data_IF_383586934909
#
_entry.id   IF_383586934909
#
_cell.length_a   1.000
_cell.length_b   1.000
_cell.length_c   1.000
_cell.angle_alpha   90.00
_cell.angle_beta   90.00
_cell.angle_gamma   90.00
#
_symmetry.space_group_name_H-M   'P 1'
#
loop_
_entity.id
_entity.type
_entity.pdbx_description
1 polymer ?
#
# COMPACT_ATOMS: atom_id res chain seq x y z
N UNK A 1 -33.46 26.96 38.24
CA UNK A 1 -33.43 25.83 37.51
C UNK A 1 -35.01 26.14 36.19
N UNK A 2 -34.21 26.17 35.54
CA UNK A 2 -35.34 26.92 33.98
C UNK A 2 -35.69 25.25 33.59
N UNK A 3 -36.51 24.59 33.77
CA UNK A 3 -37.19 23.46 32.86
C UNK A 3 -37.18 23.80 31.51
N UNK A 4 -35.83 23.53 30.79
CA UNK A 4 -36.16 23.44 29.17
C UNK A 4 -36.81 22.26 29.12
N UNK A 5 -37.88 23.03 28.52
CA UNK A 5 -38.97 21.65 28.15
C UNK A 5 -38.59 21.05 26.72
N UNK A 6 -38.18 20.12 26.65
CA UNK A 6 -38.01 19.45 25.29
C UNK A 6 -39.36 18.67 24.85
N UNK A 7 -39.45 19.06 23.62
CA UNK A 7 -40.89 18.41 22.70
C UNK A 7 -40.51 17.08 22.32
N UNK A 8 -39.25 16.58 22.32
CA UNK A 8 -38.60 15.26 21.38
C UNK A 8 -37.35 14.47 21.88
N UNK A 9 -37.22 13.74 21.45
CA UNK A 9 -36.18 12.96 22.29
C UNK A 9 -34.95 13.70 21.08
N UNK A 10 -34.99 14.02 19.43
CA UNK A 10 -34.06 14.49 18.72
C UNK A 10 -34.09 15.78 19.21
N UNK A 11 -34.60 16.95 19.61
CA UNK A 11 -34.55 18.25 20.52
C UNK A 11 -33.45 17.84 21.70
N UNK A 12 -34.02 17.10 22.52
CA UNK A 12 -33.30 16.50 23.86
C UNK A 12 -31.38 16.58 23.62
N UNK A 13 -31.89 15.43 22.58
CA UNK A 13 -29.70 15.15 21.82
C UNK A 13 -29.17 15.59 21.24
N UNK A 14 -29.89 17.12 20.45
CA UNK A 14 -29.44 18.14 19.80
C UNK A 14 -28.76 19.16 21.32
N UNK A 15 -29.71 19.49 22.09
CA UNK A 15 -29.01 20.07 23.11
C UNK A 15 -27.66 18.75 23.96
N UNK A 16 -27.86 18.02 23.99
CA UNK A 16 -26.73 17.43 24.62
C UNK A 16 -25.44 17.58 23.71
N UNK A 17 -25.86 17.46 22.66
CA UNK A 17 -24.36 17.98 21.35
C UNK A 17 -24.38 19.27 21.72
N UNK A 18 -24.77 19.90 21.74
CA UNK A 18 -24.33 21.20 22.18
C UNK A 18 -23.84 21.45 23.14
N UNK A 19 -24.08 21.07 24.87
CA UNK A 19 -24.04 21.46 25.84
C UNK A 19 -22.25 20.80 25.92
N UNK A 20 -22.42 19.49 25.30
CA UNK A 20 -20.86 18.79 25.28
C UNK A 20 -19.71 19.85 24.21
N UNK A 21 -20.52 20.56 23.59
CA UNK A 21 -19.61 21.32 22.20
C UNK A 21 -19.14 22.79 23.61
N UNK A 22 -19.56 23.13 24.21
CA UNK A 22 -19.58 24.24 25.23
C UNK A 22 -19.11 23.51 26.48
N UNK A 23 -18.21 22.47 26.43
CA UNK A 23 -17.59 21.72 27.52
C UNK A 23 -18.54 21.65 29.17
N UNK A 24 -20.08 21.61 29.02
CA UNK A 24 -20.80 21.46 30.19
C UNK A 24 -21.29 20.22 30.45
N UNK A 25 -21.09 19.39 30.69
CA UNK A 25 -20.90 17.83 30.57
C UNK A 25 -21.68 17.45 31.96
N UNK A 26 -21.56 18.15 32.90
CA UNK A 26 -22.85 17.55 34.27
C UNK A 26 -24.30 18.36 33.81
N UNK A 27 -24.68 18.95 33.03
CA UNK A 27 -25.72 19.88 32.63
C UNK A 27 -25.83 18.45 31.22
N UNK A 28 -25.03 17.91 30.63
CA UNK A 28 -25.37 17.31 29.41
C UNK A 28 -25.78 15.52 29.77
N UNK A 29 -25.32 15.27 31.06
CA UNK A 29 -25.30 13.96 31.22
C UNK A 29 -27.07 14.48 32.24
N UNK A 30 -27.57 15.35 32.49
CA UNK A 30 -28.70 16.04 33.48
C UNK A 30 -29.84 16.10 32.04
N UNK A 31 -29.58 16.41 30.96
CA UNK A 31 -30.23 16.23 29.59
C UNK A 31 -30.41 14.99 28.99
N UNK A 32 -29.47 14.47 28.95
CA UNK A 32 -29.01 13.06 28.47
C UNK A 32 -30.09 11.84 29.06
N UNK A 33 -30.18 12.09 31.00
CA UNK A 33 -30.88 11.12 31.57
C UNK A 33 -32.40 11.45 31.47
N UNK A 34 -32.50 12.53 31.40
CA UNK A 34 -34.20 13.13 30.99
C UNK A 34 -34.85 12.44 29.50
N UNK A 35 -33.79 12.52 28.59
CA UNK A 35 -33.74 11.96 27.15
C UNK A 35 -34.09 10.70 27.13
N UNK A 36 -34.01 9.91 27.73
CA UNK A 36 -33.85 8.37 27.98
C UNK A 36 -34.63 7.97 28.85
N UNK A 37 -35.03 8.97 30.09
CA UNK A 37 -36.13 8.14 30.90
C UNK A 37 -37.58 8.69 30.29
N UNK A 38 -37.72 9.88 30.18
CA UNK A 38 -39.33 10.90 29.72
C UNK A 38 -39.49 10.84 28.46
N UNK A 39 -38.73 10.90 27.30
CA UNK A 39 -38.87 11.06 25.95
C UNK A 39 -38.63 10.16 25.04
N UNK A 40 -38.05 8.71 25.39
CA UNK A 40 -37.61 7.78 24.57
C UNK A 40 -38.82 6.95 24.83
N UNK A 41 -39.04 6.13 23.54
CA UNK A 41 -39.65 5.24 23.48
C UNK A 41 -39.13 3.56 23.35
N UNK A 42 -39.95 2.67 23.79
CA UNK A 42 -39.52 1.06 23.82
C UNK A 42 -38.74 1.43 22.97
N UNK A 43 -39.34 1.53 21.66
CA UNK A 43 -38.56 1.86 20.21
C UNK A 43 -37.21 1.99 19.78
N UNK A 44 -37.73 3.08 20.40
CA UNK A 44 -36.43 3.96 20.13
C UNK A 44 -35.19 3.35 21.32
N UNK A 45 -35.05 3.04 22.35
CA UNK A 45 -34.37 2.32 23.19
C UNK A 45 -33.66 1.34 22.49
N UNK A 46 -34.54 0.70 21.86
CA UNK A 46 -34.22 -0.41 21.04
C UNK A 46 -33.41 -0.59 19.77
N UNK A 47 -33.39 1.11 19.10
CA UNK A 47 -33.10 1.65 18.37
C UNK A 47 -31.55 1.88 18.37
N UNK A 48 -31.48 2.97 19.85
CA UNK A 48 -29.91 3.18 19.84
C UNK A 48 -29.40 2.34 20.52
N UNK A 49 -30.13 1.01 21.32
CA UNK A 49 -29.13 0.11 21.64
C UNK A 49 -28.66 -0.36 20.48
N UNK A 50 -29.12 -1.19 19.26
CA UNK A 50 -29.01 -1.71 18.44
C UNK A 50 -27.28 -0.96 17.43
N UNK A 51 -27.61 0.56 17.64
CA UNK A 51 -26.66 1.41 17.11
C UNK A 51 -25.48 1.30 17.80
N UNK A 52 -25.88 1.20 18.96
CA UNK A 52 -24.59 1.16 20.33
C UNK A 52 -23.98 -0.29 20.16
N UNK A 53 -24.79 -1.23 20.13
CA UNK A 53 -23.71 -2.78 19.98
C UNK A 53 -23.24 -2.71 18.36
N UNK A 54 -24.38 -2.04 17.57
CA UNK A 54 -23.29 -2.37 16.34
C UNK A 54 -21.77 -1.68 15.81
N UNK A 55 -22.05 -0.22 16.57
CA UNK A 55 -20.45 0.38 16.66
C UNK A 55 -19.89 -0.07 17.66
N UNK A 56 -19.83 -0.97 18.93
CA UNK A 56 -19.20 -2.01 19.77
C UNK A 56 -18.56 -2.70 19.34
N UNK A 57 -19.50 -3.40 18.64
CA UNK A 57 -18.96 -4.75 18.00
C UNK A 57 -18.09 -4.61 16.91
N UNK A 58 -18.00 -3.88 15.74
CA UNK A 58 -17.95 -4.04 14.68
C UNK A 58 -17.23 -2.86 14.37
N UNK A 59 -16.03 -2.73 13.80
CA UNK A 59 -15.13 -1.60 13.29
C UNK A 59 -15.60 -0.60 13.02
N UNK A 60 -15.74 0.69 12.44
CA UNK A 60 -16.75 1.85 11.97
C UNK A 60 -17.25 1.69 10.56
N UNK A 61 -16.15 1.05 9.30
CA UNK A 61 -16.40 0.89 8.49
C UNK A 61 -17.74 0.05 8.01
N UNK A 62 -17.45 -1.25 9.06
CA UNK A 62 -18.48 -2.47 8.55
C UNK A 62 -19.45 -2.25 9.27
N UNK A 63 -19.59 -1.28 10.22
CA UNK A 63 -20.96 -0.78 10.75
C UNK A 63 -21.76 0.20 10.12
N UNK A 64 -20.66 0.99 9.92
CA UNK A 64 -21.17 2.06 8.62
C UNK A 64 -22.03 1.28 7.41
N UNK A 65 -21.02 0.29 7.25
CA UNK A 65 -21.93 -0.62 5.63
C UNK A 65 -23.38 -1.11 5.98
N UNK A 66 -23.29 -2.00 7.42
CA UNK A 66 -24.45 -2.18 8.13
C UNK A 66 -25.42 -1.63 8.17
N UNK A 67 -25.31 -0.13 8.76
CA UNK A 67 -26.56 0.65 8.68
C UNK A 67 -27.00 1.21 7.44
N UNK A 68 -25.69 1.88 6.36
CA UNK A 68 -26.44 1.84 5.26
C UNK A 68 -27.13 1.11 4.36
N UNK A 69 -26.96 -0.34 4.87
CA UNK A 69 -27.74 -1.64 4.14
C UNK A 69 -28.99 -1.15 4.60
N UNK A 70 -28.81 -1.54 6.34
CA UNK A 70 -30.30 -1.38 7.03
C UNK A 70 -31.12 -0.23 6.17
N UNK A 71 -30.39 1.03 6.37
CA UNK A 71 -30.87 2.19 5.69
C UNK A 71 -31.52 2.33 4.42
N UNK A 72 -30.56 1.97 3.63
CA UNK A 72 -31.83 1.23 1.90
C UNK A 72 -32.70 0.26 2.26
N UNK A 73 -32.79 -0.34 3.13
CA UNK A 73 -33.85 -1.45 2.98
C UNK A 73 -35.48 -1.11 3.82
N UNK A 74 -34.98 0.31 5.01
CA UNK A 74 -35.98 0.69 6.23
C UNK A 74 -37.00 1.21 5.61
N UNK A 75 -38.20 1.62 5.96
CA UNK A 75 -39.08 2.56 5.88
C UNK A 75 -38.46 4.09 5.73
N UNK A 76 -39.11 5.16 5.51
CA UNK A 76 -38.89 6.73 5.50
C UNK A 76 -39.29 7.19 6.62
N UNK A 77 -39.75 6.38 8.03
CA UNK A 77 -39.42 7.03 9.19
C UNK A 77 -38.13 6.66 9.83
N UNK A 78 -37.80 5.31 9.33
CA UNK A 78 -36.33 4.36 10.08
C UNK A 78 -35.50 5.67 9.28
N UNK A 79 -35.80 5.58 7.77
CA UNK A 79 -34.39 6.67 7.35
C UNK A 79 -34.19 7.77 8.06
N UNK A 80 -35.09 8.32 8.57
CA UNK A 80 -35.22 9.78 9.23
C UNK A 80 -34.84 9.88 10.59
N UNK A 81 -35.00 8.29 10.86
CA UNK A 81 -34.46 8.22 12.34
C UNK A 81 -32.68 8.22 12.37
N UNK A 82 -32.57 7.35 11.59
CA UNK A 82 -31.22 7.23 10.88
C UNK A 82 -30.14 7.88 10.68
N UNK A 83 -30.60 8.99 9.73
CA UNK A 83 -30.08 9.81 9.28
C UNK A 83 -29.81 11.01 10.42
N UNK A 84 -30.37 11.10 11.60
CA UNK A 84 -30.20 11.85 12.99
C UNK A 84 -29.25 11.14 13.77
N UNK A 85 -29.51 9.96 14.20
CA UNK A 85 -28.59 9.23 15.15
C UNK A 85 -27.12 8.82 14.74
N UNK A 86 -27.04 8.67 12.90
CA UNK A 86 -25.68 7.95 12.98
C UNK A 86 -24.80 8.71 12.82
N UNK A 87 -23.74 8.60 13.51
CA UNK A 87 -22.64 9.23 13.43
C UNK A 87 -21.96 9.72 12.37
N UNK A 88 -21.68 10.62 11.21
CA UNK A 88 -20.83 10.72 10.26
C UNK A 88 -19.15 10.35 10.61
N UNK A 89 -18.99 10.62 11.84
CA UNK A 89 -17.80 10.12 12.08
C UNK A 89 -17.86 9.54 13.09
N UNK A 90 -16.71 8.27 13.05
CA UNK A 90 -16.23 7.14 13.68
C UNK A 90 -16.47 7.81 15.44
N UNK A 91 -17.64 6.87 16.25
CA UNK A 91 -17.87 7.45 17.89
C UNK A 91 -17.08 6.50 18.37
N UNK A 92 -15.85 6.10 17.75
CA UNK A 92 -14.48 5.20 18.92
C UNK A 92 -15.11 4.37 19.93
N UNK A 93 -16.67 3.91 19.71
CA UNK A 93 -17.00 2.95 20.33
C UNK A 93 -16.70 1.15 19.99
N UNK A 94 -16.02 1.21 18.93
CA UNK A 94 -15.29 -0.31 18.91
C UNK A 94 -14.12 -0.05 19.39
N UNK A 95 -13.85 -0.75 20.97
CA UNK A 95 -13.02 -1.22 21.56
C UNK A 95 -12.80 -2.64 20.99
N UNK A 96 -11.82 -3.38 20.35
CA UNK A 96 -11.22 -4.70 20.16
C UNK A 96 -10.74 -5.18 22.13
N UNK A 97 -12.01 -5.89 22.38
CA UNK A 97 -11.79 -6.63 23.69
C UNK A 97 -9.96 -7.31 23.65
N UNK A 98 -9.40 -7.45 24.14
CA UNK A 98 -7.68 -8.03 24.13
C UNK A 98 -7.83 -9.44 24.57
N UNK A 99 -9.21 -9.60 24.78
CA UNK A 99 -9.70 -11.06 25.86
C UNK A 99 -10.00 -11.82 24.54
N UNK A 100 -10.03 -11.75 22.88
CA UNK A 100 -10.50 -12.84 22.28
C UNK A 100 -9.20 -13.33 21.44
N UNK A 101 -8.41 -13.89 22.37
CA UNK A 101 -7.53 -15.08 21.40
C UNK A 101 -8.08 -15.31 20.01
N UNK A 102 -7.94 -13.91 18.87
CA UNK A 102 -8.24 -14.48 17.63
C UNK A 102 -7.43 -15.85 17.28
N UNK A 103 -7.85 -16.72 17.01
CA UNK A 103 -7.42 -18.05 16.53
C UNK A 103 -5.95 -17.60 15.71
N UNK A 104 -5.42 -17.91 16.33
CA UNK A 104 -4.04 -17.69 16.09
C UNK A 104 -3.46 -18.62 14.47
N UNK A 105 -4.25 -17.64 13.39
CA UNK A 105 -3.78 -18.66 12.31
C UNK A 105 -2.37 -18.38 12.39
N UNK A 106 -1.06 -18.97 13.11
CA UNK A 106 -0.10 -19.35 12.17
C UNK A 106 -0.22 -19.88 10.83
N UNK A 107 -0.20 -18.92 9.93
CA UNK A 107 0.07 -19.22 8.85
C UNK A 107 1.33 -20.05 8.85
N UNK A 108 1.45 -21.16 8.70
CA UNK A 108 2.78 -22.12 8.28
C UNK A 108 2.85 -22.23 6.97
N UNK A 109 4.34 -22.07 6.60
CA UNK A 109 4.94 -21.81 5.29
C UNK A 109 3.84 -22.40 4.36
N UNK A 110 3.14 -23.57 4.22
CA UNK A 110 2.84 -24.22 3.53
C UNK A 110 1.11 -23.76 3.27
N UNK A 111 0.39 -23.15 3.94
CA UNK A 111 -0.43 -22.43 3.43
C UNK A 111 -0.62 -21.20 2.51
N UNK A 112 0.24 -20.85 1.99
CA UNK A 112 0.48 -20.12 0.01
C UNK A 112 -0.47 -20.70 -0.96
N UNK A 113 -0.93 -22.18 -0.25
CA UNK A 113 -1.70 -22.90 -1.26
C UNK A 113 -3.36 -22.78 -1.34
N UNK A 114 -3.79 -21.83 -0.48
CA UNK A 114 -5.18 -21.19 -0.54
C UNK A 114 -5.78 -20.26 -1.59
N UNK A 115 -6.15 -20.32 -2.42
CA UNK A 115 -6.68 -19.18 -3.48
C UNK A 115 -7.47 -17.99 -2.91
N UNK A 116 -6.93 -17.06 -3.20
CA UNK A 116 -7.47 -15.69 -2.43
C UNK A 116 -8.57 -15.53 -4.21
N UNK A 117 -9.69 -15.71 -3.35
CA UNK A 117 -11.05 -15.55 -4.78
C UNK A 117 -10.58 -13.82 -4.72
N UNK A 118 -9.83 -13.53 -6.05
CA UNK A 118 -10.06 -12.16 -6.45
C UNK A 118 -11.39 -12.49 -7.34
N UNK A 119 -12.74 -11.77 -6.72
CA UNK A 119 -13.83 -11.11 -7.98
C UNK A 119 -13.66 -10.21 -8.69
N UNK A 120 -13.41 -10.98 -10.16
CA UNK A 120 -13.09 -9.76 -11.26
C UNK A 120 -14.23 -9.15 -11.31
N UNK A 121 -14.57 -8.27 -11.58
CA UNK A 121 -15.98 -8.22 -12.66
C UNK A 121 -15.92 -7.58 -13.78
N UNK A 122 -16.57 -9.19 -14.22
CA UNK A 122 -16.67 -9.22 -16.15
C UNK A 122 -17.08 -8.18 -16.25
N UNK A 123 -16.35 -7.29 -17.12
CA UNK A 123 -16.89 -6.58 -18.08
C UNK A 123 -17.92 -7.34 -19.29
N UNK A 124 -18.58 -7.08 -19.91
CA UNK A 124 -19.46 -7.99 -20.59
C UNK A 124 -19.47 -7.67 -21.89
N UNK A 125 -18.69 -6.18 -22.36
CA UNK A 125 -18.48 -6.01 -23.54
C UNK A 125 -18.03 -6.71 -24.25
N UNK A 126 -18.16 -7.87 -25.03
CA UNK A 126 -17.31 -8.63 -26.19
C UNK A 126 -16.96 -7.79 -27.15
N UNK A 127 -16.09 -7.17 -26.87
CA UNK A 127 -15.11 -6.60 -28.26
C UNK A 127 -15.04 -7.03 -29.53
N UNK A 128 -15.67 -6.97 -30.18
CA UNK A 128 -15.42 -7.98 -31.63
C UNK A 128 -14.10 -8.16 -31.90
N UNK A 129 -13.20 -7.96 -32.24
CA UNK A 129 -11.73 -7.93 -32.66
C UNK A 129 -11.56 -8.56 -34.12
N UNK A 130 -12.61 -8.30 -34.91
CA UNK A 130 -12.24 -8.57 -36.15
C UNK A 130 -12.65 -7.38 -37.22
N UNK A 131 -11.32 -6.87 -37.43
CA UNK A 131 -11.25 -6.08 -38.62
C UNK A 131 -10.18 -5.56 -38.68
N UNK A 132 -8.81 -5.22 -38.82
CA UNK A 132 -7.89 -4.95 -39.47
C UNK A 132 -8.24 -3.85 -40.97
N UNK A 133 -8.66 -2.64 -40.05
CA UNK A 133 -8.56 -2.20 -41.45
C UNK A 133 -7.87 -2.14 -42.64
N UNK A 134 -8.66 -2.06 -43.99
CA UNK A 134 -7.69 -2.03 -45.38
C UNK A 134 -6.88 -1.29 -45.68
N UNK A 135 -5.73 -1.82 -45.95
CA UNK A 135 -4.84 -0.08 -46.33
C UNK A 135 -5.35 0.54 -47.08
N UNK A 136 -6.40 0.63 -47.92
CA UNK A 136 -7.30 1.45 -48.09
C UNK A 136 -8.30 2.70 -47.93
N UNK A 137 -8.87 1.78 -46.75
CA UNK A 137 -9.73 2.51 -45.74
C UNK A 137 -8.92 3.62 -44.73
N UNK A 138 -7.31 3.01 -44.54
CA UNK A 138 -6.31 3.53 -43.94
C UNK A 138 -6.05 4.80 -44.38
N UNK A 139 -5.97 4.57 -45.73
CA UNK A 139 -5.70 6.00 -46.74
C UNK A 139 -6.75 6.96 -46.90
N UNK A 140 -8.11 6.49 -46.81
CA UNK A 140 -9.30 7.13 -47.20
C UNK A 140 -9.35 7.82 -45.83
N UNK A 141 -9.14 7.17 -44.60
CA UNK A 141 -9.34 7.76 -43.09
C UNK A 141 -8.22 8.92 -42.89
N UNK A 142 -7.04 8.83 -43.56
CA UNK A 142 -5.49 9.71 -43.44
C UNK A 142 -6.54 10.90 -44.33
N UNK A 143 -6.96 10.84 -45.33
CA UNK A 143 -7.22 11.88 -46.23
C UNK A 143 -8.43 12.52 -45.65
N UNK A 144 -9.19 11.63 -45.08
CA UNK A 144 -10.79 12.47 -44.19
C UNK A 144 -9.81 13.30 -43.07
N UNK A 145 -9.23 13.09 -42.46
CA UNK A 145 -8.53 13.39 -40.97
C UNK A 145 -7.92 15.08 -41.88
N UNK A 146 -7.51 15.00 -42.95
CA UNK A 146 -6.83 16.46 -44.00
C UNK A 146 -7.73 17.31 -44.22
N UNK A 147 -9.24 16.45 -44.52
CA UNK A 147 -9.62 17.47 -45.02
C UNK A 147 -9.86 19.18 -43.90
N UNK A 148 -9.83 20.27 -44.60
CA UNK A 148 -9.71 21.70 -43.58
C UNK A 148 -11.18 22.13 -42.74
N UNK A 149 -12.04 20.88 -43.40
CA UNK A 149 -13.08 21.40 -42.52
C UNK A 149 -13.19 20.27 -40.97
N UNK A 150 -12.81 18.92 -41.23
CA UNK A 150 -12.18 18.23 -39.88
C UNK A 150 -10.93 18.66 -39.24
N UNK A 151 -10.00 19.36 -40.03
CA UNK A 151 -8.96 20.28 -39.30
C UNK A 151 -10.09 21.52 -37.98
N UNK A 152 -10.78 22.39 -39.20
CA UNK A 152 -11.78 23.30 -38.13
C UNK A 152 -12.54 23.09 -37.34
N UNK A 153 -13.02 21.67 -37.42
CA UNK A 153 -13.77 20.91 -36.65
C UNK A 153 -12.90 19.92 -35.24
N UNK A 154 -11.46 19.85 -35.66
CA UNK A 154 -10.62 19.85 -34.73
C UNK A 154 -10.13 20.90 -33.80
N UNK A 155 -9.80 22.07 -34.67
CA UNK A 155 -9.67 23.11 -33.54
C UNK A 155 -10.72 23.95 -33.62
N UNK A 156 -11.71 23.88 -33.76
CA UNK A 156 -13.35 23.85 -32.45
C UNK A 156 -13.17 23.16 -31.45
N UNK A 157 -12.94 21.92 -31.14
CA UNK A 157 -12.65 21.01 -30.34
C UNK A 157 -11.56 21.25 -29.20
N UNK A 158 -10.74 22.21 -30.02
CA UNK A 158 -9.23 22.20 -28.93
C UNK A 158 -10.08 23.19 -27.63
N UNK A 159 -9.62 22.66 -26.55
CA UNK A 159 -9.65 23.41 -25.03
C UNK A 159 -9.21 25.29 -25.30
N UNK A 160 -10.20 26.14 -24.89
CA UNK A 160 -9.78 27.47 -24.84
C UNK A 160 -8.35 27.73 -23.94
N UNK A 161 -7.78 28.91 -24.68
CA UNK A 161 -6.15 29.19 -23.85
C UNK A 161 -6.22 29.69 -22.62
N UNK A 162 -7.89 29.71 -22.37
CA UNK A 162 -7.56 30.16 -20.77
C UNK A 162 -9.28 29.61 -19.76
N UNK A 163 -9.09 28.26 -19.55
CA UNK A 163 -9.90 27.59 -18.99
C UNK A 163 -10.78 28.96 -18.06
N UNK A 164 -12.11 28.59 -17.99
CA UNK A 164 -13.10 29.52 -16.96
C UNK A 164 -12.59 28.80 -15.61
N UNK A 165 -12.30 29.56 -14.84
CA UNK A 165 -12.37 29.12 -13.44
C UNK A 165 -13.25 28.24 -12.73
N UNK A 166 -14.25 27.91 -13.03
CA UNK A 166 -15.26 26.57 -12.80
C UNK A 166 -14.77 25.55 -13.28
N UNK A 167 -14.32 25.81 -14.48
CA UNK A 167 -13.68 23.98 -14.85
C UNK A 167 -12.56 23.64 -14.40
N UNK A 168 -11.78 24.55 -13.96
CA UNK A 168 -10.62 23.98 -13.05
C UNK A 168 -10.88 23.80 -12.02
N UNK A 169 -11.81 24.51 -10.83
CA UNK A 169 -12.68 23.65 -9.66
C UNK A 169 -13.49 22.65 -9.75
N UNK A 170 -13.89 22.33 -11.26
CA UNK A 170 -14.48 21.25 -11.65
C UNK A 170 -13.33 19.99 -11.41
N UNK A 171 -12.71 20.28 -12.30
CA UNK A 171 -10.95 19.05 -12.29
C UNK A 171 -10.76 18.80 -10.99
N UNK A 172 -10.62 19.91 -10.24
CA UNK A 172 -9.68 19.50 -8.73
C UNK A 172 -10.99 18.93 -7.94
N UNK A 173 -12.10 19.16 -8.17
CA UNK A 173 -13.29 18.88 -7.24
C UNK A 173 -14.15 17.61 -7.85
N UNK A 174 -13.95 17.39 -8.73
CA UNK A 174 -14.32 15.31 -9.20
C UNK A 174 -13.36 15.08 -10.28
N UNK A 175 -12.34 15.56 -10.96
CA UNK A 175 -11.65 14.10 -11.54
C UNK A 175 -10.50 13.77 -11.35
N UNK A 176 -10.59 14.02 -10.07
CA UNK A 176 -9.04 13.83 -9.55
C UNK A 176 -9.50 13.04 -7.78
N UNK A 177 -11.21 12.53 -7.95
CA UNK A 177 -11.52 12.02 -6.78
C UNK A 177 -11.87 10.65 -6.81
N UNK A 178 -11.16 10.21 -7.76
CA UNK A 178 -11.26 8.58 -7.93
C UNK A 178 -9.88 8.06 -7.47
N UNK A 179 -9.74 8.88 -6.39
CA UNK A 179 -8.84 8.47 -5.17
C UNK A 179 -10.18 7.87 -3.93
N UNK A 180 -10.41 6.72 -4.28
CA UNK A 180 -10.61 6.23 -3.00
C UNK A 180 -9.43 6.52 -1.60
N UNK A 181 -9.69 6.92 -1.15
CA UNK A 181 -8.34 8.16 0.00
C UNK A 181 -7.70 6.86 0.44
N UNK A 182 -6.58 7.14 -0.12
CA UNK A 182 -5.55 6.16 0.39
C UNK A 182 -5.43 5.94 1.62
N UNK A 183 -6.29 4.95 2.32
CA UNK A 183 -6.32 4.21 3.56
C UNK A 183 -5.45 4.98 4.10
N UNK A 184 -5.83 5.46 5.28
CA UNK A 184 -4.08 6.67 6.09
C UNK A 184 -4.11 5.45 6.81
N UNK A 185 -2.81 4.82 6.58
CA UNK A 185 -2.30 3.84 7.47
C UNK A 185 -2.44 3.97 8.66
N UNK A 186 -3.05 2.97 9.32
CA UNK A 186 -3.26 2.82 11.07
C UNK A 186 -2.02 2.52 11.19
N UNK A 187 -2.09 3.18 12.77
CA UNK A 187 -0.90 2.92 13.64
C UNK A 187 -0.83 1.59 13.72
N UNK A 188 -1.27 0.84 13.39
CA UNK A 188 -1.47 -0.77 13.75
C UNK A 188 -0.51 -0.94 12.20
N UNK A 189 -0.92 -0.52 11.24
CA UNK A 189 -0.74 -1.02 9.92
C UNK A 189 1.41 -0.63 9.78
N UNK A 190 1.58 0.79 10.43
CA UNK A 190 2.81 1.39 10.62
C UNK A 190 3.48 -0.28 11.65
N UNK A 191 2.85 -0.21 12.48
CA UNK A 191 3.38 -1.17 13.77
C UNK A 191 3.29 -2.49 13.54
N UNK A 192 2.59 -2.98 12.37
CA UNK A 192 2.74 -4.33 12.12
C UNK A 192 4.31 -4.51 11.08
N UNK A 193 4.19 -3.31 10.18
CA UNK A 193 5.22 -3.25 8.99
C UNK A 193 6.35 -3.25 9.73
N UNK A 194 6.83 -2.64 10.72
CA UNK A 194 7.72 -2.11 11.58
C UNK A 194 8.17 -3.89 12.18
N UNK A 195 7.18 -4.39 12.93
CA UNK A 195 6.97 -5.76 13.57
C UNK A 195 7.75 -6.99 12.62
N UNK A 196 7.64 -6.76 11.26
CA UNK A 196 7.87 -7.96 10.11
C UNK A 196 9.27 -7.08 10.28
N UNK A 197 9.68 -6.30 9.59
CA UNK A 197 11.11 -5.69 9.58
C UNK A 197 12.21 -6.18 10.62
N UNK A 198 11.70 -5.79 11.88
CA UNK A 198 12.37 -6.76 12.86
C UNK A 198 12.84 -7.86 12.96
N UNK A 199 11.36 -9.02 12.72
CA UNK A 199 11.75 -10.28 12.44
C UNK A 199 12.34 -10.55 11.38
N UNK A 200 12.43 -9.90 9.93
CA UNK A 200 13.23 -10.02 8.93
C UNK A 200 14.88 -9.83 9.34
N UNK A 201 15.27 -8.98 10.26
CA UNK A 201 16.11 -8.73 10.99
C UNK A 201 16.88 -9.67 11.95
N UNK A 202 15.73 -9.95 12.45
CA UNK A 202 16.11 -10.98 13.90
C UNK A 202 16.71 -12.45 13.12
N UNK A 203 15.83 -12.36 11.94
CA UNK A 203 15.91 -14.22 11.46
C UNK A 203 17.38 -13.80 11.02
N UNK A 204 17.79 -12.96 10.21
CA UNK A 204 19.10 -12.95 9.65
C UNK A 204 20.21 -12.81 10.74
N UNK A 205 19.99 -12.36 11.64
CA UNK A 205 21.08 -12.03 13.20
C UNK A 205 21.05 -13.89 13.55
N UNK A 206 19.89 -14.35 13.53
CA UNK A 206 20.02 -15.40 13.81
C UNK A 206 20.49 -17.04 12.74
N UNK A 207 20.57 -16.30 11.91
CA UNK A 207 21.27 -17.45 10.46
C UNK A 207 22.98 -16.57 10.45
N UNK A 208 23.28 -15.86 11.32
CA UNK A 208 25.00 -14.90 11.00
C UNK A 208 24.96 -14.58 10.27
N UNK A 209 23.49 -14.01 9.26
CA UNK A 209 23.94 -13.51 8.01
C UNK A 209 24.34 -11.75 8.72
N UNK A 210 25.50 -11.26 8.05
CA UNK A 210 25.15 -9.68 8.92
C UNK A 210 24.35 -8.81 7.88
N UNK A 211 23.53 -7.75 8.56
CA UNK A 211 22.92 -7.16 7.72
C UNK A 211 23.34 -5.86 6.99
N UNK A 212 23.35 -5.89 5.86
CA UNK A 212 24.44 -4.35 5.04
C UNK A 212 23.25 -3.36 5.56
N UNK A 213 24.04 -2.14 5.98
CA UNK A 213 23.35 -1.24 6.31
C UNK A 213 22.69 -0.41 4.93
N UNK A 214 22.31 -0.78 3.66
CA UNK A 214 21.71 -1.11 2.70
C UNK A 214 20.79 -1.67 2.40
N UNK A 215 20.49 -2.55 3.39
CA UNK A 215 19.20 -3.60 3.43
C UNK A 215 17.82 -3.45 3.92
N UNK A 216 17.04 -3.21 3.12
CA UNK A 216 15.87 -2.32 2.57
C UNK A 216 14.59 -3.39 3.57
N UNK A 217 14.80 -3.58 4.94
CA UNK A 217 14.05 -4.37 5.63
C UNK A 217 12.77 -4.03 5.50
N UNK A 218 12.26 -2.48 5.71
CA UNK A 218 11.04 -2.39 5.06
C UNK A 218 10.05 -2.64 4.08
N UNK A 219 11.30 -2.68 2.80
CA UNK A 219 10.67 -2.77 1.64
C UNK A 219 10.22 -4.76 1.32
N UNK A 220 10.95 -5.22 2.06
CA UNK A 220 10.71 -6.80 2.49
C UNK A 220 9.27 -6.94 3.14
N UNK A 221 9.18 -5.76 3.95
CA UNK A 221 8.27 -5.96 5.04
C UNK A 221 6.72 -5.50 4.44
N UNK A 222 7.01 -4.46 3.65
CA UNK A 222 6.28 -3.82 3.26
C UNK A 222 5.32 -5.37 1.54
N UNK A 223 6.62 -5.88 1.20
CA UNK A 223 6.41 -6.95 0.34
C UNK A 223 5.15 -8.12 0.71
N UNK A 224 6.22 -8.33 2.11
CA UNK A 224 5.38 -9.53 3.14
C UNK A 224 3.95 -9.15 3.37
N UNK A 225 3.59 -8.24 3.81
CA UNK A 225 2.16 -7.56 4.58
C UNK A 225 1.79 -7.42 3.38
N UNK A 226 1.59 -6.06 2.28
CA UNK A 226 1.33 -6.11 1.41
C UNK A 226 0.79 -4.38 1.52
N UNK A 227 1.19 -4.22 2.12
CA UNK A 227 0.98 -2.70 3.31
C UNK A 227 1.98 -1.70 2.44
N UNK A 228 1.85 -0.50 2.22
CA UNK A 228 2.76 0.70 1.77
C UNK A 228 2.84 1.86 2.10
N UNK A 229 3.23 1.35 3.19
CA UNK A 229 3.62 1.81 4.87
C UNK A 229 4.80 2.23 5.53
N UNK A 230 4.95 3.42 5.54
CA UNK A 230 6.41 4.26 6.05
C UNK A 230 6.34 4.14 7.55
N UNK A 231 7.43 4.12 8.45
CA UNK A 231 7.69 4.03 9.80
C UNK A 231 8.27 5.80 9.98
N UNK A 232 8.37 6.30 8.49
CA UNK A 232 8.99 7.78 8.75
C UNK A 232 7.52 8.61 9.43
N UNK A 233 7.18 9.20 10.68
CA UNK A 233 6.08 9.58 10.78
C UNK A 233 5.89 11.37 10.26
N UNK A 234 7.46 11.70 9.84
CA UNK A 234 7.92 12.88 9.12
C UNK A 234 6.41 13.03 8.03
N UNK A 235 5.60 14.15 7.89
CA UNK A 235 4.88 14.28 6.41
C UNK A 235 5.58 14.17 5.74
N UNK A 236 4.96 13.04 4.36
CA UNK A 236 6.15 13.00 3.63
C UNK A 236 6.46 14.16 2.98
N UNK A 237 7.73 14.54 2.50
CA UNK A 237 7.75 15.43 1.33
C UNK A 237 7.08 15.68 0.31
N UNK A 238 6.22 16.72 0.56
CA UNK A 238 5.37 17.12 -0.96
C UNK A 238 6.18 17.39 -1.89
N UNK A 239 7.04 16.48 -2.48
CA UNK A 239 7.54 16.82 -3.50
C UNK A 239 6.67 17.96 -4.46
N UNK A 240 7.54 18.81 -5.37
CA UNK A 240 6.03 19.71 -5.89
C UNK A 240 4.87 20.17 -5.59
N UNK A 241 4.84 20.14 -3.79
CA UNK A 241 3.12 20.70 -3.53
C UNK A 241 2.11 19.84 -3.69
N UNK A 242 2.10 18.51 -4.22
CA UNK A 242 0.93 17.51 -4.14
C UNK A 242 0.93 16.36 -3.76
N UNK A 243 2.05 16.42 -2.71
CA UNK A 243 2.46 14.91 -2.53
C UNK A 243 2.66 13.90 -3.53
N UNK A 244 3.14 14.03 -5.07
CA UNK A 244 2.88 12.88 -5.66
C UNK A 244 4.76 13.19 -5.93
N UNK A 245 5.43 12.46 -5.18
CA UNK A 245 6.82 12.29 -5.65
C UNK A 245 6.49 11.99 -7.34
N UNK A 246 6.74 12.64 -8.22
CA UNK A 246 6.33 12.90 -9.80
C UNK A 246 7.45 12.09 -10.12
N UNK A 247 8.80 11.84 -9.81
CA UNK A 247 9.87 10.63 -10.03
C UNK A 247 9.46 9.18 -9.80
N UNK A 248 8.84 9.16 -9.09
CA UNK A 248 7.79 7.95 -7.95
C UNK A 248 6.87 7.57 -9.10
N UNK A 249 6.04 8.38 -8.62
CA UNK A 249 4.42 8.41 -9.76
C UNK A 249 4.29 8.66 -10.96
N UNK A 250 4.91 9.88 -11.78
CA UNK A 250 5.30 9.84 -13.43
C UNK A 250 6.49 9.65 -13.78
N UNK A 251 6.98 8.96 -13.66
CA UNK A 251 7.67 8.38 -14.37
C UNK A 251 7.44 6.36 -13.85
N UNK A 252 6.39 5.89 -14.86
CA UNK A 252 5.88 4.81 -15.23
C UNK A 252 7.34 3.85 -14.81
N UNK A 253 7.90 3.39 -13.52
CA UNK A 253 9.37 2.95 -13.57
C UNK A 253 9.67 2.10 -14.53
N UNK A 254 10.11 2.60 -16.01
CA UNK A 254 10.96 2.15 -16.85
C UNK A 254 10.33 0.80 -17.03
N UNK A 255 9.09 0.50 -17.38
CA UNK A 255 8.28 -0.82 -16.47
C UNK A 255 8.75 -2.32 -17.26
N UNK A 256 9.96 -2.05 -18.35
CA UNK A 256 10.48 -3.32 -18.77
C UNK A 256 11.63 -3.90 -18.22
N UNK A 257 11.67 -5.03 -17.72
CA UNK A 257 11.95 -5.96 -17.17
C UNK A 257 13.05 -5.98 -18.73
N UNK A 258 14.64 -6.17 -18.65
CA UNK A 258 15.31 -5.87 -19.77
C UNK A 258 15.41 -7.56 -20.35
N UNK A 259 15.53 -7.89 -21.31
CA UNK A 259 16.03 -9.00 -22.12
C UNK A 259 16.98 -9.54 -21.74
N UNK A 260 16.42 -10.75 -21.20
CA UNK A 260 17.63 -12.18 -20.82
C UNK A 260 18.32 -12.01 -21.55
N UNK A 261 18.64 -11.83 -22.77
CA UNK A 261 19.37 -12.30 -23.76
C UNK A 261 20.47 -11.31 -23.83
N UNK A 262 19.78 -9.97 -24.10
CA UNK A 262 20.80 -8.89 -25.15
C UNK A 262 20.87 -7.83 -23.77
N UNK A 263 20.08 -7.66 -22.75
CA UNK A 263 19.55 -6.46 -21.42
C UNK A 263 19.38 -5.54 -22.31
N UNK A 264 18.94 -5.18 -23.57
CA UNK A 264 17.92 -4.65 -23.96
C UNK A 264 16.76 -3.73 -23.33
N UNK A 265 16.04 -2.89 -23.41
CA UNK A 265 14.59 -2.38 -22.40
C UNK A 265 14.02 -2.93 -23.36
N UNK A 266 12.42 -3.78 -23.03
CA UNK A 266 11.57 -4.38 -23.91
C UNK A 266 10.53 -3.75 -23.69
N UNK A 267 9.53 -4.04 -24.65
CA UNK A 267 8.15 -3.23 -25.10
C UNK A 267 7.38 -3.89 -23.60
N UNK A 268 6.33 -2.75 -23.10
CA UNK A 268 5.68 -3.11 -21.98
C UNK A 268 4.85 -4.77 -22.47
N UNK A 269 4.12 -4.32 -23.73
CA UNK A 269 3.52 -5.59 -24.52
C UNK A 269 4.46 -7.06 -24.44
N UNK A 270 5.70 -6.73 -24.20
CA UNK A 270 6.37 -8.21 -24.56
C UNK A 270 5.78 -9.22 -23.31
N UNK A 271 5.25 -8.50 -22.11
CA UNK A 271 5.45 -8.73 -20.84
C UNK A 271 4.11 -9.13 -20.50
N UNK A 272 2.91 -8.88 -21.05
CA UNK A 272 1.45 -9.43 -21.00
C UNK A 272 1.21 -9.43 -22.09
N UNK A 273 1.68 -11.42 -22.42
CA UNK A 273 0.38 -12.33 -23.36
C UNK A 273 -0.23 -12.73 -22.69
N UNK A 274 -1.69 -13.00 -23.10
CA UNK A 274 -2.43 -13.80 -23.07
C UNK A 274 -2.86 -14.74 -24.11
N UNK A 275 -2.76 -15.96 -23.72
CA UNK A 275 -2.88 -17.30 -24.20
C UNK A 275 -4.17 -17.22 -25.16
N UNK A 276 -4.33 -17.77 -25.98
CA UNK A 276 -5.92 -17.91 -26.65
C UNK A 276 -7.64 -18.94 -25.82
N UNK A 277 -6.60 -19.25 -24.82
CA UNK A 277 -7.82 -19.83 -23.46
C UNK A 277 -8.27 -18.62 -22.39
N UNK A 278 -7.09 -16.83 -23.16
CA UNK A 278 -7.90 -15.92 -21.82
C UNK A 278 -6.67 -16.08 -20.47
N UNK A 279 -6.40 -16.93 -20.54
CA UNK A 279 -5.08 -17.11 -19.98
C UNK A 279 -4.24 -16.64 -19.58
N UNK A 280 -3.17 -15.87 -18.83
CA UNK A 280 -2.07 -15.19 -18.60
C UNK A 280 -1.15 -16.08 -18.76
N UNK A 281 0.01 -15.80 -19.63
CA UNK A 281 1.26 -16.73 -19.95
C UNK A 281 2.44 -16.12 -19.34
N UNK A 282 2.92 -16.55 -18.83
CA UNK A 282 4.13 -16.49 -17.92
C UNK A 282 5.08 -15.67 -18.99
N UNK A 283 5.76 -14.72 -18.82
CA UNK A 283 6.99 -13.99 -19.68
C UNK A 283 7.81 -14.84 -19.64
N UNK A 284 8.63 -14.90 -21.03
CA UNK A 284 9.56 -15.38 -21.50
C UNK A 284 11.11 -14.62 -21.10
N UNK A 285 11.01 -13.56 -20.88
CA UNK A 285 11.98 -12.70 -20.67
C UNK A 285 12.63 -12.20 -21.90
N UNK A 286 12.35 -12.09 -22.95
CA UNK A 286 12.75 -11.94 -24.67
C UNK A 286 12.09 -11.04 -24.95
N UNK A 287 12.72 -9.82 -25.74
CA UNK A 287 12.02 -8.80 -26.73
C UNK A 287 12.34 -9.35 -27.73
N UNK A 288 10.96 -8.88 -28.74
CA UNK A 288 11.09 -9.06 -30.35
C UNK A 288 11.74 -9.76 -30.52
N UNK A 289 13.61 -8.82 -31.18
CA UNK A 289 14.29 -9.26 -31.86
C UNK A 289 15.16 -10.52 -31.28
N UNK A 290 14.67 -10.99 -30.05
CA UNK A 290 15.56 -12.33 -29.83
C UNK A 290 14.54 -13.49 -29.59
N UNK A 291 13.42 -13.35 -29.78
CA UNK A 291 12.76 -13.93 -29.64
C UNK A 291 12.42 -14.90 -31.37
N UNK A 292 12.74 -13.76 -32.51
CA UNK A 292 12.76 -13.92 -33.69
C UNK A 292 13.86 -14.62 -34.31
N UNK A 293 14.90 -14.30 -33.50
CA UNK A 293 16.13 -15.23 -33.05
C UNK A 293 16.80 -16.40 -32.96
N UNK A 294 15.57 -17.16 -32.15
CA UNK A 294 15.30 -18.10 -31.08
C UNK A 294 16.02 -18.06 -30.15
N UNK A 295 16.60 -16.66 -29.40
CA UNK A 295 17.40 -17.16 -28.57
C UNK A 295 16.72 -17.98 -27.17
N UNK A 296 17.71 -18.27 -26.31
CA UNK A 296 17.31 -18.99 -25.28
C UNK A 296 16.15 -18.36 -24.23
N UNK A 297 15.24 -18.52 -23.75
CA UNK A 297 14.37 -17.88 -23.24
C UNK A 297 14.29 -18.51 -21.85
N UNK A 298 13.07 -18.13 -20.86
CA UNK A 298 12.48 -18.33 -19.53
C UNK A 298 11.58 -19.13 -19.58
N UNK A 299 11.96 -20.88 -18.95
CA UNK A 299 10.89 -21.83 -19.23
C UNK A 299 9.43 -21.75 -18.88
N UNK A 300 8.81 -21.45 -19.70
CA UNK A 300 7.13 -21.56 -19.21
C UNK A 300 6.63 -21.93 -18.02
N UNK A 301 6.13 -20.88 -17.24
CA UNK A 301 5.61 -21.31 -15.86
C UNK A 301 4.17 -22.30 -15.72
N UNK A 302 3.97 -22.96 -14.93
CA UNK A 302 2.84 -23.71 -15.18
C UNK A 302 1.57 -22.41 -14.82
N UNK A 303 0.13 -23.15 -14.84
CA UNK A 303 -1.05 -22.02 -15.03
C UNK A 303 -1.02 -21.92 -13.47
N UNK A 304 -1.74 -20.79 -13.28
CA UNK A 304 -1.84 -20.47 -11.82
C UNK A 304 -0.78 -19.69 -11.21
N UNK A 305 0.65 -19.32 -11.97
CA UNK A 305 1.49 -18.73 -11.66
C UNK A 305 2.05 -17.27 -10.86
N UNK A 306 2.27 -17.17 -9.60
CA UNK A 306 2.31 -15.70 -8.80
C UNK A 306 3.65 -14.57 -9.60
N UNK A 307 2.87 -13.50 -9.54
CA UNK A 307 4.40 -12.29 -10.16
C UNK A 307 5.25 -13.05 -9.12
N UNK A 308 5.10 -13.58 -7.64
CA UNK A 308 6.67 -14.03 -7.15
C UNK A 308 7.79 -15.54 -7.75
N UNK A 309 6.34 -16.40 -8.85
CA UNK A 309 7.13 -17.13 -9.41
C UNK A 309 7.91 -16.35 -10.45
N UNK A 310 7.15 -15.47 -11.57
CA UNK A 310 7.81 -15.22 -12.17
C UNK A 310 9.00 -14.32 -12.32
N UNK A 311 9.01 -13.32 -11.01
CA UNK A 311 10.30 -12.83 -10.62
C UNK A 311 11.47 -13.93 -10.50
N UNK A 312 11.07 -14.73 -9.72
CA UNK A 312 11.96 -15.85 -9.39
C UNK A 312 12.43 -16.58 -10.42
N UNK A 313 11.98 -16.75 -11.05
CA UNK A 313 12.23 -17.50 -12.72
C UNK A 313 13.42 -16.53 -13.61
N UNK A 314 12.47 -15.46 -13.55
CA UNK A 314 13.31 -14.59 -14.24
C UNK A 314 14.82 -14.22 -13.46
N UNK A 315 15.20 -14.48 -12.03
CA UNK A 315 15.93 -14.41 -11.20
C UNK A 315 17.28 -15.51 -11.51
N UNK A 316 16.83 -16.83 -11.57
CA UNK A 316 16.87 -17.98 -11.58
C UNK A 316 18.02 -18.08 -12.97
N UNK A 317 17.02 -17.69 -14.00
CA UNK A 317 17.70 -17.60 -15.69
C UNK A 317 18.66 -16.59 -15.15
N UNK A 318 19.03 -15.44 -15.00
CA UNK A 318 19.76 -14.65 -15.27
C UNK A 318 21.09 -14.93 -14.52
N UNK A 319 20.98 -15.60 -12.96
CA UNK A 319 21.95 -16.14 -12.57
C UNK A 319 22.59 -17.32 -12.90
N UNK A 320 21.55 -18.50 -13.36
CA UNK A 320 22.21 -19.27 -14.17
C UNK A 320 23.05 -19.38 -15.76
N UNK A 321 22.66 -18.30 -16.20
CA UNK A 321 22.90 -18.43 -17.63
C UNK A 321 24.42 -17.36 -17.51
N UNK A 322 24.58 -16.09 -16.66
CA UNK A 322 24.83 -14.96 -16.68
C UNK A 322 25.61 -14.98 -15.11
N UNK A 323 26.81 -15.84 -15.01
CA UNK A 323 26.64 -15.47 -12.87
C UNK A 323 27.49 -14.12 -12.86
N UNK A 324 28.78 -13.82 -14.04
CA UNK A 324 29.37 -12.99 -13.86
C UNK A 324 28.71 -11.29 -13.56
N UNK A 325 27.62 -11.13 -14.49
CA UNK A 325 27.13 -10.32 -14.72
C UNK A 325 25.70 -9.67 -13.95
N UNK A 326 24.89 -11.23 -13.70
CA UNK A 326 23.72 -11.08 -13.21
C UNK A 326 23.66 -10.42 -11.61
N UNK A 327 24.67 -10.00 -10.49
CA UNK A 327 24.61 -9.99 -9.09
C UNK A 327 24.33 -8.27 -10.00
N UNK A 328 24.97 -7.62 -10.99
CA UNK A 328 24.89 -6.01 -11.32
C UNK A 328 23.53 -5.92 -12.29
N UNK A 329 22.96 -6.61 -12.84
CA UNK A 329 22.08 -6.33 -13.63
C UNK A 329 20.58 -6.55 -12.65
N UNK A 330 20.64 -7.42 -11.67
CA UNK A 330 20.12 -7.72 -10.65
C UNK A 330 19.48 -6.57 -9.91
N UNK A 331 20.57 -5.68 -9.43
CA UNK A 331 20.76 -4.88 -8.88
C UNK A 331 20.02 -3.47 -9.19
N UNK A 332 20.71 -3.51 -10.84
CA UNK A 332 20.18 -2.32 -11.44
C UNK A 332 18.66 -2.27 -11.28
N UNK A 333 18.18 -3.25 -11.87
CA UNK A 333 16.36 -3.99 -11.95
C UNK A 333 15.92 -3.85 -10.59
N UNK A 334 16.25 -4.07 -9.72
CA UNK A 334 15.71 -3.58 -8.43
C UNK A 334 15.69 -2.52 -7.78
N UNK A 335 16.18 -1.50 -8.21
CA UNK A 335 16.78 -0.24 -7.79
C UNK A 335 15.21 0.29 -8.89
N UNK A 336 15.06 0.31 -10.41
CA UNK A 336 14.09 0.48 -11.43
C UNK A 336 12.74 -0.39 -11.34
N UNK A 337 12.80 -1.18 -10.04
CA UNK A 337 11.31 -1.98 -10.05
C UNK A 337 10.47 -1.09 -8.84
N UNK A 338 9.17 -1.64 -9.34
CA UNK A 338 8.08 -0.84 -8.31
C UNK A 338 8.07 -1.72 -6.89
N UNK A 339 7.87 -1.38 -5.81
CA UNK A 339 8.04 -1.44 -4.56
C UNK A 339 8.02 -2.85 -4.12
N UNK A 340 7.05 -3.85 -4.56
CA UNK A 340 6.92 -5.12 -5.00
C UNK A 340 8.12 -6.22 -5.33
N UNK A 341 8.18 -5.63 -6.49
CA UNK A 341 8.89 -6.71 -7.44
C UNK A 341 10.42 -6.31 -6.83
N UNK A 342 11.23 -4.87 -6.04
CA UNK A 342 11.84 -4.87 -5.49
C UNK A 342 12.13 -5.35 -4.28
N UNK A 343 10.97 -5.51 -3.29
CA UNK A 343 11.58 -6.61 -2.46
C UNK A 343 10.97 -8.18 -2.68
N UNK A 344 11.01 -8.50 -4.19
CA UNK A 344 11.03 -9.80 -4.51
C UNK A 344 12.53 -10.00 -5.07
N UNK A 345 13.01 -9.06 -5.91
CA UNK A 345 14.39 -9.29 -6.12
C UNK A 345 15.54 -9.21 -4.64
N UNK A 346 15.30 -8.16 -4.19
CA UNK A 346 16.09 -8.04 -2.50
C UNK A 346 16.14 -9.90 -2.08
N UNK A 347 14.52 -10.66 -1.47
CA UNK A 347 14.98 -11.38 -1.06
C UNK A 347 15.51 -12.59 -2.01
N UNK A 348 15.51 -12.44 -3.19
CA UNK A 348 16.32 -13.38 -4.50
C UNK A 348 17.85 -13.32 -4.23
N UNK A 349 18.02 -11.68 -4.01
CA UNK A 349 19.70 -11.89 -3.95
C UNK A 349 20.19 -12.16 -2.52
N UNK A 350 19.58 -12.12 -1.69
CA UNK A 350 19.69 -12.30 -0.50
C UNK A 350 19.88 -13.86 -0.12
N UNK A 351 19.12 -14.26 -0.55
CA UNK A 351 18.58 -16.38 -0.76
C UNK A 351 20.10 -16.61 -1.18
N UNK A 352 20.88 -15.84 -2.66
CA UNK A 352 21.61 -16.22 -3.00
C UNK A 352 23.05 -15.87 -2.32
N UNK A 353 23.21 -14.79 -1.75
CA UNK A 353 24.05 -14.31 -0.78
C UNK A 353 24.39 -15.59 0.58
N UNK A 354 23.55 -16.13 1.07
CA UNK A 354 23.03 -17.13 1.75
C UNK A 354 23.52 -18.23 1.09
N UNK A 355 23.71 -18.66 0.14
CA UNK A 355 24.28 -20.01 -0.71
C UNK A 355 25.09 -19.95 -1.33
N UNK A 356 25.83 -18.67 -0.83
CA UNK A 356 27.60 -18.59 -1.02
C UNK A 356 28.56 -19.85 -0.09
N UNK A 357 29.53 -19.80 -0.48
CA UNK A 357 30.77 -20.12 0.10
C UNK A 357 30.60 -19.29 1.43
N UNK A 358 30.55 -19.82 2.89
CA UNK A 358 30.65 -19.28 3.91
C UNK A 358 31.25 -18.54 3.90
N UNK A 359 31.24 -17.06 3.86
CA UNK A 359 31.89 -15.91 4.00
C UNK A 359 32.59 -16.18 5.67
N UNK A 360 33.85 -16.34 5.54
CA UNK A 360 34.68 -16.21 6.13
C UNK A 360 34.94 -15.70 7.18
N UNK A 361 33.54 -15.52 8.70
CA UNK A 361 33.43 -14.59 9.83
C UNK A 361 34.51 -14.67 10.14
N UNK A 362 35.19 -13.45 10.04
CA UNK A 362 36.45 -12.70 10.26
C UNK A 362 36.21 -12.70 12.16
N UNK A 363 36.58 -13.46 12.87
CA UNK A 363 36.32 -13.97 14.07
C UNK A 363 36.75 -12.45 14.59
N UNK A 364 35.46 -11.52 15.37
CA UNK A 364 36.03 -10.11 15.83
C UNK A 364 37.12 -10.90 17.51
N UNK A 365 38.14 -9.80 16.95
CA UNK A 365 39.07 -10.61 17.79
C UNK A 365 38.89 -9.66 19.15
N UNK A 366 38.82 -9.92 20.51
CA UNK A 366 39.03 -9.45 21.41
C UNK A 366 39.16 -7.93 21.28
N UNK A 367 39.17 -6.71 21.66
CA UNK A 367 39.72 -5.73 21.66
C UNK A 367 40.26 -5.55 22.82
N UNK A 368 41.80 -5.51 22.88
CA UNK A 368 42.73 -5.73 24.28
C UNK A 368 42.12 -4.13 24.78
N UNK A 369 41.11 -4.02 25.92
CA UNK A 369 41.23 -2.86 27.05
C UNK A 369 42.18 -2.73 27.87
N UNK A 370 42.74 -1.68 27.79
CA UNK A 370 43.87 -0.79 29.00
C UNK A 370 43.29 -0.23 29.79
N UNK A 371 43.83 -0.21 30.66
CA UNK A 371 43.49 1.16 31.53
C UNK A 371 44.11 2.32 31.29
N UNK A 372 43.27 3.32 31.20
CA UNK A 372 43.81 5.04 30.46
C UNK A 372 42.51 5.48 30.73
N UNK A 373 43.32 6.95 30.63
CA UNK A 373 42.10 7.73 30.09
C UNK A 373 41.01 8.00 29.47
N UNK A 374 39.76 8.52 29.32
CA UNK A 374 38.65 8.61 27.96
C UNK A 374 38.99 9.48 27.47
N UNK A 375 39.43 9.67 26.24
CA UNK A 375 39.63 11.01 25.25
C UNK A 375 38.12 11.84 24.85
N UNK A 376 36.56 11.09 25.63
CA UNK A 376 35.36 12.11 25.51
C UNK A 376 35.29 12.29 26.58
N UNK A 377 34.87 11.72 27.89
CA UNK A 377 34.25 11.75 29.01
C UNK A 377 35.76 11.92 30.07
N UNK A 378 36.78 12.26 29.82
CA UNK A 378 38.57 12.55 30.91
C UNK A 378 38.62 11.99 31.96
N UNK A 379 37.63 10.89 32.05
CA UNK A 379 37.93 10.20 32.95
C UNK A 379 38.75 8.65 32.70
N UNK A 380 39.44 8.07 34.46
CA UNK A 380 40.22 6.92 33.81
C UNK A 380 39.32 5.75 34.10
N UNK A 381 39.53 4.78 32.89
CA UNK A 381 38.71 3.68 32.70
C UNK A 381 38.78 3.05 31.93
N UNK A 382 38.93 1.37 31.81
CA UNK A 382 39.07 0.57 30.79
C UNK A 382 38.65 1.48 29.20
N UNK A 383 39.55 1.54 28.38
CA UNK A 383 39.48 2.35 27.66
C UNK A 383 39.88 0.99 25.96
N UNK A 384 39.31 1.36 24.94
CA UNK A 384 40.14 0.82 23.70
C UNK A 384 41.17 1.07 22.98
N UNK A 385 41.62 0.71 22.20
CA UNK A 385 42.73 1.37 20.83
C UNK A 385 42.51 2.71 20.39
N UNK A 386 41.33 3.16 20.57
CA UNK A 386 40.72 4.53 20.24
C UNK A 386 40.76 5.27 21.32
N UNK A 387 41.07 4.78 22.31
CA UNK A 387 41.15 5.63 23.64
C UNK A 387 39.69 6.19 24.03
N UNK A 388 38.31 5.42 23.47
CA UNK A 388 37.06 5.42 24.13
C UNK A 388 36.53 4.12 25.43
N UNK A 389 35.95 5.07 26.39
CA UNK A 389 35.57 4.12 26.71
C UNK A 389 34.62 3.33 26.53
N UNK A 390 33.95 2.42 27.19
CA UNK A 390 32.48 1.87 26.95
C UNK A 390 30.64 2.66 26.71
N UNK A 391 30.97 3.30 27.49
CA UNK A 391 30.05 4.73 27.51
C UNK A 391 30.23 5.73 26.20
N UNK A 392 31.35 6.19 26.00
CA UNK A 392 31.49 7.03 24.85
C UNK A 392 31.77 6.56 23.65
N UNK A 393 32.02 5.44 23.35
CA UNK A 393 31.99 4.71 22.08
C UNK A 393 31.04 4.51 21.43
N UNK A 394 29.60 4.34 21.76
CA UNK A 394 28.40 3.88 20.94
C UNK A 394 27.83 5.74 20.77
N UNK A 395 28.56 6.52 21.65
CA UNK A 395 27.92 8.16 21.29
C UNK A 395 29.27 9.12 20.05
N UNK A 396 29.66 8.25 19.94
CA UNK A 396 30.98 8.82 19.01
C UNK A 396 30.59 8.00 17.85
N UNK A 397 30.26 6.79 17.94
CA UNK A 397 30.26 6.23 16.74
C UNK A 397 28.91 6.77 16.33
N UNK A 398 28.09 6.99 16.76
CA UNK A 398 26.64 8.24 16.55
C UNK A 398 26.90 9.58 15.61
N UNK A 399 28.03 9.83 16.16
CA UNK A 399 28.61 11.53 15.31
C UNK A 399 29.56 11.34 13.85
N UNK A 400 30.23 10.14 14.04
CA UNK A 400 30.63 10.02 12.93
C UNK A 400 29.82 9.08 11.75
#
# INVERSE_FOLDING_TARGET
>A
MTSTEFRSLSDALLQVDYLLGENRHAEAREVFEHALTTLATSLDMQRLLLLADTFHHEPYLTARAHLTALWRRSPAELRAWLDTFVARTDPGLHRPTDQRPRPFKTVPLTAIGSAARRLSASDYTRIRREATPSTATEIRAKRARKRPEHIAALRAKRRPVREPRVVTDYIRSRFLVDADTAYPPTDWDRTYVRHVADQVRAERDRAGARTPENFDTFGVARTRTGLAVSDDERPAYLANGNGLDYDDTTLPPVQGWVCVYCFAERACADRFVTGPDGHRVSDDGLCQPCRDLDRPSIAALPRGFTLADEVAAYCRHLTSRYPAIAPRLLRQLQRRSAPLVRGLITAYLDALDQAGPEATVTPLRPVRWRRGRCCSCFTDQLIDPEDLCDDCRPLYAAAA
#
